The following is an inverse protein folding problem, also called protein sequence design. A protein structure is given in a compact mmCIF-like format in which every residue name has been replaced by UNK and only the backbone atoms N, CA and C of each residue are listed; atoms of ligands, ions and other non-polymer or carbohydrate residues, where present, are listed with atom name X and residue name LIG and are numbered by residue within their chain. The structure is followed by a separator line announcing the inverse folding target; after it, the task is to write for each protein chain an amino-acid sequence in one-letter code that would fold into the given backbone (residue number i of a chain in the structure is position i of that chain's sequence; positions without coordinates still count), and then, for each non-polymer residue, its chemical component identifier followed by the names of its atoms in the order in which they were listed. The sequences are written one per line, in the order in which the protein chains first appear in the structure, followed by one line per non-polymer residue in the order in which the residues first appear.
data_IF_393665377720
#
_entry.id   IF_393665377720
#
_cell.length_a   1.000
_cell.length_b   1.000
_cell.length_c   1.000
_cell.angle_alpha   90.00
_cell.angle_beta   90.00
_cell.angle_gamma   90.00
#
_symmetry.space_group_name_H-M   'P 1'
#
loop_
_entity.id
_entity.type
_entity.pdbx_description
1 polymer ?
#
# COMPACT_ATOMS: atom_id res chain seq x y z
N UNK A 1 -0.01 -13.44 24.95
CA UNK A 1 0.26 -11.76 24.71
C UNK A 1 0.54 -11.08 25.97
N UNK A 2 0.90 -9.64 26.07
CA UNK A 2 1.02 -9.20 26.58
C UNK A 2 0.63 -7.72 26.96
N UNK A 3 -0.43 -7.18 27.32
CA UNK A 3 -0.80 -6.05 27.54
C UNK A 3 -0.33 -4.70 28.79
N UNK A 4 0.12 -3.62 28.73
CA UNK A 4 0.76 -3.37 29.50
C UNK A 4 0.81 -1.58 29.28
N UNK A 5 0.37 -0.52 30.43
CA UNK A 5 0.88 0.70 30.22
C UNK A 5 2.14 1.37 31.33
N UNK A 6 2.25 2.80 30.61
CA UNK A 6 3.30 3.22 31.30
C UNK A 6 3.01 4.50 31.84
N UNK A 7 1.83 4.39 33.22
CA UNK A 7 1.62 5.44 33.83
C UNK A 7 2.58 6.18 35.01
N UNK A 8 2.67 7.39 35.01
CA UNK A 8 3.36 8.36 36.22
C UNK A 8 4.46 7.47 36.41
N UNK A 9 5.25 7.31 35.30
CA UNK A 9 6.90 6.72 35.12
C UNK A 9 6.71 5.12 35.56
N UNK A 10 5.62 4.36 36.15
CA UNK A 10 5.14 2.92 36.82
C UNK A 10 4.64 2.07 35.24
N UNK A 11 5.29 1.02 35.42
CA UNK A 11 4.83 -0.17 33.85
C UNK A 11 3.64 -0.97 34.78
N UNK A 12 2.89 -1.28 34.37
CA UNK A 12 1.80 -2.15 34.84
C UNK A 12 1.49 -3.05 33.77
N UNK A 13 0.64 -4.12 34.30
CA UNK A 13 0.16 -4.95 34.02
C UNK A 13 -1.54 -4.98 33.69
N UNK A 14 -1.50 -5.08 32.35
CA UNK A 14 -2.86 -4.93 32.33
C UNK A 14 -4.18 -6.43 32.44
N UNK A 15 -3.33 -7.27 31.75
CA UNK A 15 -3.89 -8.50 32.11
C UNK A 15 -4.08 -9.04 33.45
N UNK A 16 -2.78 -8.36 34.47
CA UNK A 16 -2.78 -8.58 36.07
C UNK A 16 -2.77 -7.93 36.66
N UNK A 17 -3.62 -7.55 37.18
CA UNK A 17 -3.78 -6.03 37.69
C UNK A 17 -2.77 -6.19 39.28
N UNK A 18 -2.84 -7.68 39.91
CA UNK A 18 -1.87 -7.58 40.80
C UNK A 18 -0.46 -7.13 40.24
N UNK A 19 0.06 -7.37 39.25
CA UNK A 19 1.30 -7.04 39.11
C UNK A 19 1.72 -5.54 38.83
N UNK A 20 1.77 -4.37 39.45
CA UNK A 20 2.24 -3.67 39.41
C UNK A 20 3.76 -2.96 39.37
N UNK A 21 4.16 -2.09 38.90
CA UNK A 21 5.19 -1.59 38.84
C UNK A 21 6.83 -2.55 38.26
N UNK A 22 6.24 -3.00 37.46
CA UNK A 22 7.11 -3.83 36.81
C UNK A 22 8.66 -3.16 36.31
N UNK A 23 9.53 -4.47 36.83
CA UNK A 23 11.01 -3.80 36.65
C UNK A 23 11.56 -3.74 34.93
N UNK A 24 11.85 -2.71 34.19
CA UNK A 24 12.52 -3.61 33.14
C UNK A 24 13.79 -4.20 33.15
N UNK A 25 14.08 -5.34 33.25
CA UNK A 25 15.37 -6.11 33.15
C UNK A 25 15.88 -6.69 31.77
N UNK A 26 17.12 -6.36 32.03
CA UNK A 26 17.78 -6.36 30.27
C UNK A 26 18.52 -8.17 30.31
N UNK A 27 17.70 -9.16 30.52
CA UNK A 27 17.19 -10.73 30.59
C UNK A 27 18.59 -10.65 29.01
N UNK A 28 19.96 -11.25 28.75
CA UNK A 28 20.23 -11.41 27.86
C UNK A 28 20.21 -13.04 28.12
N UNK A 29 19.23 -13.40 27.62
CA UNK A 29 19.05 -15.17 27.27
C UNK A 29 18.41 -15.32 26.06
N UNK A 30 19.77 -15.58 25.00
CA UNK A 30 19.21 -16.71 24.16
C UNK A 30 19.35 -17.80 24.34
N UNK A 31 17.95 -18.23 24.65
CA UNK A 31 17.64 -19.49 24.94
C UNK A 31 17.26 -20.25 23.89
N UNK A 32 18.78 -21.20 23.28
CA UNK A 32 18.91 -22.43 22.68
C UNK A 32 18.37 -23.10 23.71
N UNK A 33 17.12 -24.25 22.92
CA UNK A 33 17.17 -25.56 23.08
C UNK A 33 17.34 -26.43 22.14
N UNK A 34 18.76 -27.10 22.60
CA UNK A 34 18.56 -28.72 21.62
C UNK A 34 18.30 -29.76 22.82
N UNK A 35 17.87 -30.60 22.31
CA UNK A 35 17.35 -32.09 22.83
C UNK A 35 19.37 -32.66 21.78
N UNK A 36 19.55 -32.95 23.49
CA UNK A 36 20.66 -33.85 22.35
C UNK A 36 20.12 -35.51 22.41
N UNK A 37 20.14 -35.24 20.88
CA UNK A 37 20.32 -36.92 20.31
C UNK A 37 21.60 -37.07 19.68
N UNK A 38 22.08 -38.22 20.32
CA UNK A 38 23.54 -38.97 20.13
C UNK A 38 22.96 -39.68 18.59
N UNK A 39 22.92 -39.48 17.50
CA UNK A 39 22.59 -40.29 16.61
C UNK A 39 23.46 -39.17 15.28
N UNK A 40 23.97 -40.38 14.52
CA UNK A 40 25.11 -39.81 12.91
C UNK A 40 23.96 -40.09 12.37
N UNK A 41 23.98 -39.47 10.98
CA UNK A 41 23.54 -39.45 9.94
C UNK A 41 21.87 -39.20 9.57
N UNK A 42 21.56 -37.81 9.51
CA UNK A 42 20.77 -37.70 8.29
C UNK A 42 20.55 -36.19 8.23
N UNK A 43 20.66 -35.52 6.83
CA UNK A 43 21.07 -34.30 5.88
C UNK A 43 19.69 -33.92 6.54
N UNK A 44 18.78 -33.54 7.61
CA UNK A 44 17.53 -33.36 8.36
C UNK A 44 17.54 -31.85 8.47
N UNK A 45 17.41 -30.92 7.71
CA UNK A 45 16.49 -29.50 8.26
C UNK A 45 16.75 -29.21 9.48
N UNK A 46 17.83 -28.09 9.60
CA UNK A 46 18.30 -27.38 11.03
C UNK A 46 16.38 -26.66 11.38
N UNK A 47 15.99 -27.51 12.69
CA UNK A 47 14.91 -26.91 13.63
C UNK A 47 14.96 -26.01 13.92
N UNK A 48 15.51 -24.78 13.18
CA UNK A 48 15.53 -23.63 13.98
C UNK A 48 13.92 -22.59 14.34
N UNK A 49 14.06 -22.90 15.35
CA UNK A 49 12.69 -21.95 15.88
C UNK A 49 12.43 -20.58 15.31
N UNK A 50 11.63 -20.20 14.47
CA UNK A 50 11.55 -18.90 14.24
C UNK A 50 10.45 -18.05 15.38
N UNK A 51 11.22 -16.99 16.35
CA UNK A 51 10.22 -16.45 16.90
C UNK A 51 9.90 -14.98 16.54
N UNK A 52 9.02 -14.51 16.25
CA UNK A 52 8.79 -12.84 15.77
C UNK A 52 7.68 -12.56 16.72
N UNK A 53 7.98 -11.27 16.64
CA UNK A 53 7.04 -10.36 18.07
C UNK A 53 6.78 -9.40 17.60
N UNK A 54 5.64 -8.83 17.31
CA UNK A 54 4.56 -7.77 17.05
C UNK A 54 4.36 -6.95 18.06
N UNK A 55 4.84 -5.27 17.94
CA UNK A 55 4.61 -4.42 19.07
C UNK A 55 3.59 -3.42 18.54
N UNK A 56 2.29 -3.56 18.94
CA UNK A 56 1.21 -2.74 19.06
C UNK A 56 1.40 -1.84 19.97
N UNK A 57 1.88 -0.16 19.73
CA UNK A 57 1.93 0.97 20.70
C UNK A 57 0.88 2.18 21.05
N UNK A 58 0.05 2.21 21.43
CA UNK A 58 -0.49 3.36 21.41
C UNK A 58 0.34 4.10 22.33
N UNK A 59 0.01 6.01 21.79
CA UNK A 59 0.83 6.97 22.30
C UNK A 59 -0.05 8.22 22.47
N UNK A 60 0.05 8.09 23.79
CA UNK A 60 -0.77 9.66 24.13
C UNK A 60 -0.46 11.34 23.39
N UNK A 61 -1.10 11.91 23.98
CA UNK A 61 -0.80 13.32 22.96
C UNK A 61 0.36 13.77 23.15
N UNK A 62 0.80 14.78 22.34
CA UNK A 62 2.09 15.49 22.34
C UNK A 62 1.39 17.18 23.09
N UNK A 63 0.30 17.45 23.07
CA UNK A 63 -0.39 18.50 23.91
C UNK A 63 0.37 19.53 24.72
N UNK A 64 0.65 20.87 24.38
CA UNK A 64 1.57 21.64 25.67
C UNK A 64 0.38 21.87 26.63
N UNK A 65 1.43 22.02 27.95
CA UNK A 65 1.14 22.09 29.03
C UNK A 65 -0.12 23.67 29.17
N UNK A 66 0.85 24.46 28.70
CA UNK A 66 0.11 26.16 28.54
C UNK A 66 -1.42 25.92 27.78
N UNK A 67 -1.54 24.81 26.79
CA UNK A 67 -2.65 24.98 26.21
C UNK A 67 -3.77 23.51 26.67
N UNK A 68 -3.62 23.08 27.84
CA UNK A 68 -4.21 22.22 28.05
C UNK A 68 -5.13 22.69 29.78
N UNK A 69 -4.67 23.25 30.45
CA UNK A 69 -5.40 24.33 31.79
C UNK A 69 -5.22 22.75 33.02
N UNK A 70 -4.30 21.73 32.69
CA UNK A 70 -4.05 21.09 33.68
C UNK A 70 -3.14 21.77 34.55
N UNK A 71 -3.59 20.91 36.09
CA UNK A 71 -2.70 21.97 37.29
C UNK A 71 -2.81 20.45 38.03
N UNK A 72 -2.26 20.73 39.34
CA UNK A 72 -1.60 19.36 40.01
C UNK A 72 -1.28 18.09 39.22
N UNK A 73 -2.17 17.27 39.78
CA UNK A 73 -1.47 15.67 39.38
C UNK A 73 -1.56 15.46 38.05
N UNK A 74 -2.76 16.26 36.90
CA UNK A 74 -2.90 16.23 35.62
C UNK A 74 -1.79 16.66 35.44
N UNK A 75 -0.88 17.79 35.60
CA UNK A 75 0.02 18.33 35.39
C UNK A 75 1.64 17.16 35.45
N UNK A 76 1.40 16.59 36.34
CA UNK A 76 2.49 16.16 36.91
C UNK A 76 2.49 15.09 35.35
N UNK A 77 1.36 14.40 35.26
CA UNK A 77 0.90 13.01 34.04
C UNK A 77 1.18 13.57 32.99
N UNK A 78 0.86 14.51 32.41
CA UNK A 78 1.51 15.34 31.20
C UNK A 78 2.40 15.48 30.97
N UNK A 79 3.50 16.13 32.47
CA UNK A 79 4.77 16.27 32.30
C UNK A 79 5.76 15.01 31.93
N UNK A 80 4.89 13.45 32.86
CA UNK A 80 5.71 12.50 32.28
C UNK A 80 5.66 11.70 30.62
N UNK A 81 4.15 12.41 30.20
CA UNK A 81 3.71 11.91 28.62
C UNK A 81 5.00 13.19 28.29
N UNK A 82 4.75 14.02 28.00
CA UNK A 82 6.00 14.90 27.30
C UNK A 82 7.41 14.46 27.26
N UNK A 83 7.51 14.03 28.60
CA UNK A 83 8.87 13.69 28.22
C UNK A 83 9.08 12.44 27.66
N UNK A 84 8.36 11.23 28.09
CA UNK A 84 8.57 9.93 27.14
C UNK A 84 8.44 10.11 25.16
N UNK A 85 7.63 10.90 25.17
CA UNK A 85 7.57 11.30 23.76
C UNK A 85 8.68 12.08 23.28
N UNK A 86 9.77 13.22 23.82
CA UNK A 86 10.63 13.73 23.74
C UNK A 86 11.87 13.05 23.51
N UNK A 87 11.66 12.13 24.51
CA UNK A 87 13.00 11.16 24.58
C UNK A 87 12.90 9.85 23.09
N UNK A 88 11.90 9.81 23.16
CA UNK A 88 11.50 8.81 21.51
C UNK A 88 11.89 9.58 20.53
N UNK A 89 11.09 10.72 20.28
CA UNK A 89 11.52 11.68 19.09
C UNK A 89 13.34 11.74 19.09
N UNK A 90 13.70 12.13 20.38
CA UNK A 90 15.10 12.04 20.06
C UNK A 90 15.96 10.80 19.80
N UNK A 91 15.23 9.94 20.17
CA UNK A 91 15.97 8.00 19.55
C UNK A 91 16.06 8.19 18.14
N UNK A 92 14.68 8.29 17.64
CA UNK A 92 14.46 8.08 16.25
C UNK A 92 15.31 9.30 15.73
N UNK A 93 15.67 10.15 16.02
CA UNK A 93 16.45 11.62 15.33
C UNK A 93 17.72 10.86 15.37
N UNK A 94 18.35 10.96 16.22
CA UNK A 94 19.64 9.63 16.81
C UNK A 94 19.87 8.27 15.34
N UNK A 95 18.77 7.60 15.64
CA UNK A 95 18.88 6.32 14.65
C UNK A 95 18.76 7.02 12.81
N UNK A 96 18.17 7.92 12.68
CA UNK A 96 17.70 8.60 11.53
C UNK A 96 19.00 9.07 10.90
N UNK A 97 20.03 9.66 11.69
CA UNK A 97 21.03 9.82 11.09
C UNK A 97 22.60 8.99 11.42
N UNK A 98 21.90 7.53 11.42
CA UNK A 98 22.95 6.61 11.33
C UNK A 98 23.70 6.66 12.85
N UNK A 99 23.42 7.09 13.88
CA UNK A 99 24.31 6.89 15.52
C UNK A 99 24.98 5.72 15.24
N UNK A 100 24.14 5.10 15.32
CA UNK A 100 24.64 3.64 15.93
C UNK A 100 26.02 3.27 14.68
N UNK A 101 25.71 3.29 13.49
CA UNK A 101 27.38 3.37 12.72
C UNK A 101 28.24 4.27 12.87
N UNK A 102 27.92 4.97 13.60
CA UNK A 102 28.82 6.14 14.11
C UNK A 102 29.37 5.86 15.38
N UNK A 103 28.89 5.03 15.94
CA UNK A 103 29.12 5.12 17.81
C UNK A 103 28.87 5.74 18.56
N UNK A 104 27.75 7.01 18.13
CA UNK A 104 27.03 7.98 18.43
C UNK A 104 26.32 7.39 19.96
N UNK A 105 26.20 7.27 20.81
CA UNK A 105 25.26 7.06 22.02
C UNK A 105 23.60 7.48 21.51
N UNK A 106 23.10 6.37 21.75
CA UNK A 106 21.53 6.74 21.31
C UNK A 106 20.84 6.37 23.32
N UNK A 107 19.74 7.49 23.56
CA UNK A 107 19.81 7.55 25.12
C UNK A 107 18.21 7.06 25.22
N UNK A 108 18.70 5.17 24.92
CA UNK A 108 17.13 4.68 25.05
C UNK A 108 17.07 4.93 26.32
N UNK A 109 17.77 4.63 27.60
CA UNK A 109 17.84 4.28 28.93
C UNK A 109 17.26 5.81 29.95
N UNK A 110 17.05 7.13 29.13
CA UNK A 110 16.39 8.17 29.39
C UNK A 110 14.79 8.32 29.66
N UNK A 111 13.91 7.03 28.94
CA UNK A 111 12.72 6.78 28.84
C UNK A 111 12.12 5.24 29.12
N UNK A 112 11.41 5.23 29.66
CA UNK A 112 11.07 3.40 30.08
C UNK A 112 10.63 2.64 29.02
N UNK A 113 9.70 3.49 28.07
CA UNK A 113 9.04 3.14 26.63
C UNK A 113 10.26 2.86 25.65
N UNK A 114 10.95 3.93 25.76
CA UNK A 114 12.53 3.79 24.70
C UNK A 114 13.12 2.60 25.00
N UNK A 115 13.37 2.37 26.50
CA UNK A 115 14.02 0.96 26.67
C UNK A 115 13.66 0.02 26.60
N UNK A 116 11.66 0.00 26.41
CA UNK A 116 11.01 -0.82 25.89
C UNK A 116 11.22 -1.19 24.83
N UNK A 117 10.86 -0.49 23.51
CA UNK A 117 11.12 -0.71 21.99
C UNK A 117 12.35 -0.51 21.78
N UNK A 118 13.13 -0.61 22.51
CA UNK A 118 15.13 -0.59 21.95
C UNK A 118 14.95 -1.42 20.94
N UNK A 119 14.69 -2.96 21.15
CA UNK A 119 14.63 -4.23 20.40
C UNK A 119 14.03 -3.32 19.05
N UNK A 120 12.71 -2.31 18.77
CA UNK A 120 11.85 -2.39 18.03
C UNK A 120 12.76 -1.51 16.98
N UNK A 121 13.27 -0.66 17.72
CA UNK A 121 13.70 1.00 16.87
C UNK A 121 15.23 0.99 16.63
N UNK A 122 16.14 0.34 17.36
CA UNK A 122 17.39 -0.18 16.96
C UNK A 122 18.30 -1.51 16.46
N UNK A 123 17.29 -2.86 17.10
CA UNK A 123 17.15 -3.75 16.65
C UNK A 123 17.37 -4.56 15.42
N UNK A 124 16.78 -5.59 14.96
CA UNK A 124 16.50 -6.29 13.81
C UNK A 124 15.02 -6.46 13.85
N UNK A 125 14.15 -5.36 13.56
CA UNK A 125 12.91 -4.94 13.42
C UNK A 125 12.38 -3.99 12.72
N UNK A 126 11.17 -4.15 11.78
CA UNK A 126 10.95 -3.22 10.91
C UNK A 126 9.93 -2.75 11.68
N UNK A 127 10.01 -0.82 11.79
CA UNK A 127 9.52 -0.38 12.86
C UNK A 127 8.44 1.06 11.73
N UNK A 128 6.83 1.22 12.00
CA UNK A 128 6.38 1.92 11.64
C UNK A 128 5.77 2.59 12.33
N UNK A 129 5.79 4.28 11.82
CA UNK A 129 5.04 5.40 12.79
C UNK A 129 3.90 6.05 11.87
N UNK A 130 2.76 5.85 12.79
CA UNK A 130 1.35 6.81 11.97
C UNK A 130 1.11 8.23 12.92
N UNK A 131 1.38 8.86 12.01
CA UNK A 131 0.78 10.23 12.77
C UNK A 131 -0.36 10.84 12.68
N UNK A 132 -1.35 10.95 13.72
CA UNK A 132 -2.73 11.80 13.75
C UNK A 132 -2.04 13.48 14.08
N UNK A 133 -2.29 14.19 12.91
CA UNK A 133 -2.59 15.52 12.81
C UNK A 133 -3.39 16.19 12.87
N UNK A 134 -3.78 17.39 13.61
CA UNK A 134 -4.42 17.71 13.80
C UNK A 134 -4.79 19.57 12.92
N UNK A 135 -5.74 19.50 12.37
CA UNK A 135 -5.13 20.75 11.13
C UNK A 135 -5.75 22.17 11.91
N UNK A 136 -6.17 22.10 12.87
CA UNK A 136 -6.61 23.24 13.44
C UNK A 136 -5.86 24.20 14.04
N UNK A 137 -5.11 23.33 15.67
CA UNK A 137 -3.50 23.52 15.89
C UNK A 137 -2.90 23.99 14.88
N UNK A 138 -2.47 23.82 14.13
CA UNK A 138 -1.67 24.30 13.09
C UNK A 138 -1.55 25.62 12.64
N UNK A 139 -2.66 26.25 12.50
CA UNK A 139 -3.51 27.07 11.81
C UNK A 139 -2.96 28.19 12.95
N UNK A 140 -3.06 28.11 14.30
CA UNK A 140 -2.49 29.18 15.64
C UNK A 140 -1.33 29.55 15.57
N UNK A 141 -0.09 28.46 15.41
CA UNK A 141 1.35 28.45 15.98
C UNK A 141 2.32 28.48 14.36
N UNK A 142 1.74 29.38 13.63
CA UNK A 142 2.93 29.36 12.37
C UNK A 142 4.22 29.39 12.60
N UNK A 143 4.48 29.71 14.04
CA UNK A 143 6.38 28.74 14.09
C UNK A 143 6.41 27.53 13.79
N UNK A 144 5.17 26.87 14.40
CA UNK A 144 5.31 25.31 14.10
C UNK A 144 4.85 24.69 12.99
N UNK A 145 4.34 25.24 12.44
CA UNK A 145 3.56 25.11 10.99
C UNK A 145 5.69 24.72 10.54
N UNK A 146 6.29 26.09 10.17
CA UNK A 146 7.37 27.00 9.14
C UNK A 146 8.64 25.45 9.65
N UNK A 147 8.49 25.17 11.09
CA UNK A 147 9.35 24.80 11.53
C UNK A 147 9.38 22.66 11.13
N UNK A 148 7.93 22.57 11.21
CA UNK A 148 7.81 21.15 10.97
C UNK A 148 7.79 20.90 9.02
N UNK A 149 7.41 22.13 8.24
CA UNK A 149 7.42 21.78 7.61
C UNK A 149 8.86 21.77 6.18
N UNK A 150 9.78 22.53 7.52
CA UNK A 150 11.39 22.20 6.96
C UNK A 150 12.03 20.87 7.77
N UNK A 151 11.26 20.02 8.62
CA UNK A 151 11.73 18.91 9.33
C UNK A 151 11.59 17.86 8.53
N UNK A 152 9.71 18.41 8.07
CA UNK A 152 9.82 17.13 6.63
C UNK A 152 10.46 17.07 5.49
N UNK A 153 10.74 18.26 4.62
CA UNK A 153 11.29 18.71 3.82
C UNK A 153 12.86 18.25 3.93
N UNK A 154 13.41 18.38 5.17
CA UNK A 154 15.06 17.66 5.50
C UNK A 154 14.86 16.24 5.56
N UNK A 155 13.63 15.33 5.91
CA UNK A 155 13.32 14.09 6.39
C UNK A 155 13.40 13.75 4.95
N UNK A 156 12.93 14.64 4.22
CA UNK A 156 11.95 14.00 3.17
C UNK A 156 13.71 13.78 1.99
N UNK A 157 13.99 14.71 1.95
CA UNK A 157 15.57 15.17 1.29
C UNK A 157 16.54 13.98 1.90
N UNK A 158 16.81 13.26 3.11
CA UNK A 158 17.75 12.31 3.58
C UNK A 158 17.13 10.69 3.42
N UNK A 159 15.56 10.99 3.44
CA UNK A 159 14.86 9.68 3.28
C UNK A 159 14.88 9.31 1.27
N UNK A 160 14.92 10.47 0.76
CA UNK A 160 15.19 9.76 -0.57
C UNK A 160 16.80 9.82 -0.47
N UNK A 161 17.07 8.46 -0.26
CA UNK A 161 18.25 8.10 -0.92
C UNK A 161 18.56 7.66 -2.15
N UNK A 162 19.54 7.76 -2.78
CA UNK A 162 20.09 7.69 -4.34
C UNK A 162 18.86 6.75 -5.38
N UNK A 163 17.90 5.15 -4.42
CA UNK A 163 17.35 4.84 -5.39
C UNK A 163 15.94 5.61 -5.47
N UNK A 164 15.51 6.35 -4.75
CA UNK A 164 14.09 6.91 -5.22
C UNK A 164 13.90 7.95 -5.68
N UNK A 165 14.73 8.73 -6.44
CA UNK A 165 14.92 9.01 -7.89
C UNK A 165 14.54 7.89 -9.27
N UNK A 166 15.19 7.24 -9.20
CA UNK A 166 14.94 5.68 -10.19
C UNK A 166 13.38 5.23 -9.97
N UNK A 167 13.01 5.12 -8.96
CA UNK A 167 11.82 4.39 -8.89
C UNK A 167 10.88 5.27 -9.16
N UNK A 168 10.89 7.07 -8.65
CA UNK A 168 9.88 7.75 -9.21
C UNK A 168 10.16 7.93 -10.63
N UNK A 169 10.92 7.79 -11.33
CA UNK A 169 11.16 7.77 -12.51
C UNK A 169 10.69 6.43 -13.32
N UNK A 170 10.88 5.57 -13.40
CA UNK A 170 10.39 3.93 -13.34
C UNK A 170 9.00 4.40 -13.18
N UNK A 171 8.08 4.91 -11.95
CA UNK A 171 6.92 5.07 -11.71
C UNK A 171 6.37 6.04 -12.81
N UNK A 172 7.12 6.79 -13.54
CA UNK A 172 6.96 7.93 -14.18
C UNK A 172 6.72 7.18 -15.20
N UNK A 173 7.48 6.86 -15.96
CA UNK A 173 7.72 6.11 -17.08
C UNK A 173 6.34 4.66 -17.32
N UNK A 174 6.47 3.69 -16.11
CA UNK A 174 5.21 2.91 -16.10
C UNK A 174 3.43 3.59 -16.26
N UNK A 175 3.45 5.00 -15.79
CA UNK A 175 1.94 5.39 -15.67
C UNK A 175 2.26 6.01 -17.11
N UNK A 176 2.96 6.63 -18.21
CA UNK A 176 2.76 7.23 -19.42
C UNK A 176 3.27 5.78 -20.38
N UNK A 177 3.58 4.77 -20.02
CA UNK A 177 3.29 4.12 -21.22
C UNK A 177 1.81 3.25 -20.71
N UNK A 178 1.11 3.32 -19.81
CA UNK A 178 -0.31 2.70 -19.55
C UNK A 178 -0.91 3.36 -19.75
N UNK A 179 -0.69 4.70 -20.11
CA UNK A 179 -1.53 5.68 -20.50
C UNK A 179 -1.66 6.00 -22.22
N UNK A 180 -0.43 5.45 -22.46
CA UNK A 180 -0.38 5.29 -24.22
C UNK A 180 -1.37 4.18 -24.93
N UNK A 181 -0.48 2.98 -23.80
CA UNK A 181 -1.51 1.75 -24.25
C UNK A 181 -2.63 2.11 -23.96
N UNK A 182 -3.61 2.85 -23.33
CA UNK A 182 -4.93 3.11 -22.79
C UNK A 182 -5.17 3.68 -24.15
N UNK A 183 -4.93 4.41 -24.97
CA UNK A 183 -5.08 5.20 -25.81
C UNK A 183 -5.14 4.76 -27.13
N UNK A 184 -4.01 3.85 -27.66
CA UNK A 184 -3.56 2.98 -28.30
C UNK A 184 -5.08 1.75 -28.62
N UNK A 185 -5.58 1.24 -27.14
CA UNK A 185 -6.14 0.45 -27.59
C UNK A 185 -7.97 1.13 -27.88
N UNK A 186 -8.11 1.99 -27.38
CA UNK A 186 -9.27 3.05 -27.85
C UNK A 186 -9.18 3.19 -28.57
N UNK A 187 -8.20 3.32 -29.49
CA UNK A 187 -7.92 3.96 -31.28
C UNK A 187 -8.59 2.62 -32.06
N UNK A 188 -7.91 1.07 -31.97
CA UNK A 188 -7.84 -0.02 -32.11
C UNK A 188 -9.71 0.00 -32.08
N UNK A 189 -10.32 0.25 -30.53
CA UNK A 189 -11.51 -0.08 -30.50
C UNK A 189 -12.74 0.55 -31.54
N UNK A 190 -11.93 2.16 -31.96
CA UNK A 190 -12.92 2.53 -32.73
C UNK A 190 -12.80 1.98 -34.13
N UNK A 191 -11.69 2.00 -35.05
CA UNK A 191 -11.37 1.61 -36.17
C UNK A 191 -11.80 0.64 -36.46
N UNK A 192 -11.99 -1.16 -35.13
CA UNK A 192 -12.58 -2.16 -35.37
C UNK A 192 -14.07 -1.79 -35.52
N UNK A 193 -14.87 -0.73 -34.79
CA UNK A 193 -16.08 -0.56 -35.11
C UNK A 193 -16.54 0.19 -36.26
N UNK A 194 -15.73 1.00 -36.70
CA UNK A 194 -15.78 1.55 -37.89
C UNK A 194 -15.76 0.22 -39.32
N UNK A 195 -15.14 -0.64 -39.28
CA UNK A 195 -14.26 -1.59 -40.04
C UNK A 195 -15.80 -2.47 -40.05
N UNK A 196 -16.29 -3.09 -38.68
CA UNK A 196 -17.84 -3.69 -38.84
C UNK A 196 -19.08 -3.25 -39.19
N UNK A 197 -19.00 -1.85 -38.98
CA UNK A 197 -20.22 -1.42 -39.79
C UNK A 197 -20.03 -0.76 -41.35
N UNK A 198 -18.50 -0.93 -41.44
CA UNK A 198 -18.45 -1.11 -43.30
C UNK A 198 -18.80 -2.74 -43.63
N UNK A 199 -18.83 -3.21 -42.78
CA UNK A 199 -18.69 -4.88 -43.24
C UNK A 199 -20.44 -4.83 -43.37
N UNK A 200 -20.77 -4.72 -41.85
CA UNK A 200 -22.40 -4.92 -42.16
C UNK A 200 -23.25 -3.96 -43.28
N UNK A 201 -22.47 -2.86 -43.66
CA UNK A 201 -23.54 -2.45 -45.03
C UNK A 201 -22.76 -2.84 -46.25
N UNK A 202 -21.48 -3.31 -46.42
CA UNK A 202 -21.35 -4.69 -47.41
C UNK A 202 -22.68 -5.55 -47.80
N UNK A 203 -22.32 -6.37 -46.63
CA UNK A 203 -23.51 -7.62 -46.63
C UNK A 203 -24.52 -7.60 -46.60
N UNK A 204 -25.21 -6.23 -46.42
CA UNK A 204 -27.00 -5.51 -47.06
C UNK A 204 -27.06 -5.28 -47.97
N UNK A 205 -25.87 -5.12 -48.42
CA UNK A 205 -25.67 -4.33 -50.35
C UNK A 205 -26.03 -6.14 -50.98
N UNK A 206 -25.00 -7.03 -50.61
CA UNK A 206 -24.54 -8.10 -51.00
C UNK A 206 -26.37 -8.56 -51.15
N UNK A 207 -27.33 -9.32 -50.21
CA UNK A 207 -27.93 -9.52 -49.53
C UNK A 207 -29.06 -8.71 -50.96
N UNK A 208 -29.23 -7.30 -50.65
CA UNK A 208 -30.21 -6.68 -51.61
C UNK A 208 -30.09 -7.10 -53.27
N UNK A 209 -28.66 -7.34 -53.79
CA UNK A 209 -28.39 -8.03 -54.97
C UNK A 209 -28.56 -9.38 -55.35
N UNK A 210 -28.67 -9.93 -54.00
CA UNK A 210 -28.82 -11.26 -53.92
C UNK A 210 -30.40 -11.47 -54.13
N UNK A 211 -31.65 -10.61 -54.09
CA UNK A 211 -32.96 -10.37 -53.56
C UNK A 211 -33.32 -10.45 -55.23
N UNK A 212 -32.79 -9.33 -55.75
CA UNK A 212 -32.70 -8.48 -56.99
C UNK A 212 -32.18 -9.37 -58.13
N UNK A 213 -31.15 -10.38 -58.17
CA UNK A 213 -30.93 -11.78 -58.60
C UNK A 213 -32.25 -12.51 -59.01
N UNK A 214 -32.19 -12.92 -57.59
CA UNK A 214 -33.51 -13.99 -57.70
C UNK A 214 -34.50 -13.53 -58.18
N UNK A 215 -35.49 -12.31 -57.82
CA UNK A 215 -36.20 -12.00 -58.75
C UNK A 215 -36.48 -11.99 -60.24
N UNK A 216 -35.14 -11.37 -60.92
CA UNK A 216 -34.95 -11.36 -62.23
C UNK A 216 -34.93 -12.90 -62.99
N UNK A 217 -33.88 -13.52 -62.18
CA UNK A 217 -34.56 -14.70 -62.44
C UNK A 217 -35.48 -15.70 -62.30
N UNK A 218 -36.55 -14.97 -61.62
CA UNK A 218 -37.65 -15.81 -61.43
C UNK A 218 -38.68 -15.42 -62.31
N UNK A 219 -38.39 -13.96 -62.92
CA UNK A 219 -38.97 -13.39 -64.20
C UNK A 219 -38.91 -14.11 -65.98
N UNK A 220 -37.42 -14.18 -65.66
CA UNK A 220 -36.79 -14.91 -66.48
C UNK A 220 -37.25 -16.17 -67.15
N UNK A 221 -37.24 -16.60 -65.99
CA UNK A 221 -37.78 -18.58 -66.00
C UNK A 221 -39.62 -18.49 -65.97
N UNK A 222 -40.33 -17.33 -65.91
CA UNK A 222 -41.79 -17.36 -66.24
C UNK A 222 -41.94 -16.85 -67.59
N UNK A 223 -41.07 -15.76 -68.03
CA UNK A 223 -41.12 -15.33 -69.74
C UNK A 223 -41.08 -16.57 -70.82
N UNK A 224 -39.83 -17.25 -69.95
CA UNK A 224 -39.15 -18.49 -71.40
C UNK A 224 -40.71 -19.44 -71.17
N UNK A 225 -41.59 -20.23 -69.75
CA UNK A 225 -42.68 -20.96 -69.91
C UNK A 225 -43.74 -20.01 -70.77
N UNK A 226 -43.58 -18.56 -70.42
CA UNK A 226 -44.99 -18.19 -71.59
C UNK A 226 -44.67 -18.44 -73.41
N UNK A 227 -43.55 -18.29 -74.06
CA UNK A 227 -42.87 -18.42 -74.91
C UNK A 227 -42.90 -19.85 -75.69
N UNK A 228 -42.89 -20.61 -74.47
CA UNK A 228 -42.76 -22.47 -75.02
C UNK A 228 -43.96 -22.31 -75.20
N UNK A 229 -44.96 -21.96 -74.39
CA UNK A 229 -46.57 -21.96 -74.01
C UNK A 229 -46.93 -21.48 -75.83
N UNK A 230 -46.93 -20.58 -75.98
CA UNK A 230 -46.90 -20.22 -77.12
C UNK A 230 -46.06 -20.48 -78.46
N UNK A 231 -45.13 -21.47 -78.58
CA UNK A 231 -45.03 -22.15 -79.58
C UNK A 231 -45.48 -23.74 -79.33
N UNK A 232 -46.11 -24.09 -78.35
CA UNK A 232 -46.80 -25.63 -78.43
C UNK A 232 -47.89 -25.44 -78.78
N UNK A 233 -48.65 -24.28 -78.34
CA UNK A 233 -49.76 -24.07 -78.91
C UNK A 233 -49.75 -23.48 -80.66
N UNK A 234 -48.57 -22.82 -81.26
CA UNK A 234 -48.65 -22.36 -82.47
C UNK A 234 -48.35 -24.14 -83.51
N UNK A 235 -47.69 -25.37 -82.85
CA UNK A 235 -47.33 -26.25 -83.15
C UNK A 235 -48.85 -27.43 -83.57
N UNK A 236 -49.52 -27.49 -82.60
CA UNK A 236 -50.40 -28.61 -82.55
C UNK A 236 -51.98 -27.53 -83.32
N UNK A 237 -51.36 -26.62 -84.13
CA UNK A 237 -52.55 -25.61 -84.85
C UNK A 237 -52.34 -26.05 -86.15
N UNK A 238 -51.61 -27.33 -86.61
CA UNK A 238 -51.27 -27.48 -88.07
C UNK A 238 -51.56 -29.01 -88.15
#
# INVERSE_FOLDING_TARGET
MSYMEIYNEEINDLLAPEHRKLQIHESIEIIESRDKTEDEDTNSSCDAVRVSILNLVDLAGSERAAKTGAEGVRLKEGSHINKSLMTLGTVIKKLSEGAESQGSHVPYRDSKLTRILQPALGGNANTAIICNITLAQILTDAALLKRQKKEIEELRARLQGSHSEHFEEEILNLRNTLLQTELERERIALELEEEKKAQAAREKRLQEQAKKIESLSSMVLCSNRDENRDRYKKVCAR
#
